data_IF_830745963395
#
_entry.id   IF_830745963395
#
_cell.length_a   1.000
_cell.length_b   1.000
_cell.length_c   1.000
_cell.angle_alpha   90.00
_cell.angle_beta   90.00
_cell.angle_gamma   90.00
#
_symmetry.space_group_name_H-M   'P 1'
#
loop_
_entity.id
_entity.type
_entity.pdbx_description
1 polymer ?
#
# COMPACT_ATOMS: atom_id res chain seq x y z
N UNK A 1 -43.67 -70.20 10.07
CA UNK A 1 -42.69 -71.22 9.48
C UNK A 1 -41.99 -70.74 8.77
N UNK A 2 -40.52 -70.62 9.03
CA UNK A 2 -39.89 -71.57 9.96
C UNK A 2 -38.77 -70.67 9.75
N UNK A 3 -38.04 -70.46 11.08
CA UNK A 3 -37.20 -71.33 12.27
C UNK A 3 -35.80 -71.53 11.54
N UNK A 4 -34.90 -71.10 11.86
CA UNK A 4 -33.31 -71.41 12.10
C UNK A 4 -32.59 -70.37 12.63
N UNK A 5 -31.83 -69.69 13.67
CA UNK A 5 -31.32 -70.95 14.90
C UNK A 5 -29.75 -70.95 14.51
N UNK A 6 -29.00 -70.31 15.18
CA UNK A 6 -27.90 -69.99 15.61
C UNK A 6 -26.23 -70.68 14.77
N UNK A 7 -25.02 -70.04 15.07
CA UNK A 7 -24.45 -69.88 16.56
C UNK A 7 -23.40 -69.16 16.53
N UNK A 8 -23.21 -68.25 17.66
CA UNK A 8 -21.81 -68.16 18.51
C UNK A 8 -20.73 -68.56 18.29
N UNK A 9 -19.32 -68.17 17.71
CA UNK A 9 -18.18 -68.34 17.92
C UNK A 9 -17.33 -66.96 18.58
N UNK A 10 -16.75 -66.90 19.36
CA UNK A 10 -16.14 -65.77 19.77
C UNK A 10 -14.29 -65.78 19.92
N UNK A 11 -13.85 -64.61 19.81
CA UNK A 11 -12.51 -64.39 20.06
C UNK A 11 -11.03 -64.97 18.68
N UNK A 12 -10.68 -63.83 18.38
CA UNK A 12 -9.12 -63.40 18.54
C UNK A 12 -9.18 -62.33 17.94
N UNK A 13 -8.29 -61.03 18.80
CA UNK A 13 -7.84 -59.94 18.18
C UNK A 13 -6.42 -60.25 17.77
N UNK A 14 -6.17 -59.42 16.88
CA UNK A 14 -4.46 -59.35 16.15
C UNK A 14 -4.25 -57.82 16.83
N UNK A 15 -3.70 -57.42 17.79
CA UNK A 15 -2.36 -56.52 17.82
C UNK A 15 -2.13 -55.61 16.93
N UNK A 16 -2.73 -55.29 15.50
CA UNK A 16 -2.04 -54.46 14.11
C UNK A 16 -1.71 -52.69 14.50
N UNK A 17 -0.13 -52.66 14.20
CA UNK A 17 0.74 -51.66 14.85
C UNK A 17 -0.20 -50.45 15.05
N UNK A 18 0.04 -49.31 15.47
CA UNK A 18 -0.10 -47.87 15.42
C UNK A 18 1.05 -47.26 14.28
N UNK A 19 0.75 -47.70 13.02
CA UNK A 19 1.08 -47.04 12.43
C UNK A 19 1.63 -45.38 12.36
N UNK A 20 2.23 -44.74 12.65
CA UNK A 20 2.53 -43.34 13.09
C UNK A 20 3.26 -43.02 11.90
N UNK A 21 2.31 -43.14 10.99
CA UNK A 21 2.57 -42.04 9.78
C UNK A 21 2.91 -40.77 9.90
N UNK A 22 4.12 -40.60 9.88
CA UNK A 22 4.63 -39.30 10.35
C UNK A 22 3.61 -38.26 9.68
N UNK A 23 2.99 -37.31 10.18
CA UNK A 23 2.32 -35.91 9.98
C UNK A 23 3.87 -35.11 9.22
N UNK A 24 3.52 -35.15 7.94
CA UNK A 24 4.49 -34.59 7.38
C UNK A 24 3.48 -33.57 7.12
N UNK A 25 4.14 -32.53 7.67
CA UNK A 25 3.43 -31.12 8.04
C UNK A 25 3.93 -30.65 6.47
N UNK A 26 3.58 -31.05 5.22
CA UNK A 26 3.32 -30.02 4.18
C UNK A 26 3.31 -28.79 4.12
N UNK A 27 3.73 -27.72 4.51
CA UNK A 27 3.98 -26.40 4.25
C UNK A 27 3.24 -26.43 3.26
N UNK A 28 1.45 -26.51 2.28
CA UNK A 28 1.06 -26.29 1.26
C UNK A 28 1.12 -24.53 1.32
N UNK A 29 2.49 -24.46 0.34
CA UNK A 29 2.91 -23.12 -0.16
C UNK A 29 1.64 -22.69 -0.75
N UNK A 30 0.92 -22.16 -0.21
CA UNK A 30 -0.32 -21.19 -1.26
C UNK A 30 0.27 -20.17 -1.79
N UNK A 31 -0.72 -20.06 -3.42
CA UNK A 31 -0.01 -19.05 -4.26
C UNK A 31 -0.80 -18.40 -4.84
N UNK A 32 -0.61 -17.24 -5.04
CA UNK A 32 -1.45 -16.20 -5.31
C UNK A 32 -1.16 -15.57 -7.08
N UNK A 33 -1.59 -14.75 -7.86
CA UNK A 33 -1.30 -13.89 -8.39
C UNK A 33 -0.74 -12.39 -8.16
N UNK A 34 0.12 -12.24 -8.78
CA UNK A 34 0.55 -10.82 -8.93
C UNK A 34 -0.62 -9.52 -9.59
N UNK A 35 -0.77 -8.75 -8.36
CA UNK A 35 -1.92 -7.87 -8.73
C UNK A 35 -1.73 -7.14 -9.98
N UNK A 36 -0.42 -7.40 -10.38
CA UNK A 36 0.07 -5.90 -11.76
C UNK A 36 0.22 -6.87 -12.57
N UNK A 37 1.19 -7.87 -13.26
CA UNK A 37 1.23 -8.80 -14.19
C UNK A 37 0.49 -9.94 -13.78
N UNK A 38 -0.29 -10.61 -13.07
CA UNK A 38 -0.61 -11.78 -13.14
C UNK A 38 -0.03 -13.09 -12.92
N UNK A 39 1.28 -12.87 -12.35
CA UNK A 39 2.45 -14.72 -12.38
C UNK A 39 2.11 -14.50 -10.91
N UNK A 40 2.23 -16.00 -11.04
CA UNK A 40 2.09 -16.57 -10.15
C UNK A 40 2.93 -16.35 -8.46
N UNK A 41 2.85 -16.31 -7.83
CA UNK A 41 3.83 -15.99 -6.92
C UNK A 41 3.82 -16.85 -5.73
N UNK A 42 5.05 -17.58 -4.90
CA UNK A 42 4.67 -18.55 -3.79
C UNK A 42 4.62 -17.29 -2.43
N UNK A 43 3.70 -17.65 -1.43
CA UNK A 43 3.73 -17.08 -0.58
C UNK A 43 3.95 -17.66 0.44
N UNK A 44 4.94 -16.76 1.45
CA UNK A 44 5.60 -17.63 2.66
C UNK A 44 4.63 -17.80 4.07
N UNK A 45 4.86 -18.60 4.76
CA UNK A 45 3.78 -18.76 5.92
C UNK A 45 2.97 -17.60 5.91
N UNK A 46 4.16 -17.22 6.95
CA UNK A 46 3.99 -15.81 7.41
C UNK A 46 3.09 -14.63 6.79
N UNK A 47 3.20 -14.47 5.31
CA UNK A 47 2.16 -13.55 4.58
C UNK A 47 0.48 -13.95 4.35
N UNK A 48 0.77 -15.99 4.42
CA UNK A 48 -0.62 -16.79 4.31
C UNK A 48 -1.28 -15.78 5.32
N UNK A 49 -0.72 -15.90 6.81
CA UNK A 49 -1.87 -15.36 7.88
C UNK A 49 -2.22 -13.38 8.29
N UNK A 50 -1.50 -12.95 7.34
CA UNK A 50 -1.32 -11.43 7.19
C UNK A 50 -3.16 -11.02 6.72
N UNK A 51 -3.67 -11.57 6.20
CA UNK A 51 -4.85 -11.57 5.53
C UNK A 51 -4.86 -10.30 4.23
N UNK A 52 -3.55 -9.87 3.92
CA UNK A 52 -3.14 -9.22 2.56
C UNK A 52 -3.60 -9.77 1.43
N UNK A 53 -4.70 -9.10 0.97
CA UNK A 53 -4.64 -9.75 -0.45
C UNK A 53 -4.80 -9.07 -1.89
N UNK A 54 -3.69 -8.39 -1.49
CA UNK A 54 -3.07 -7.86 -2.73
C UNK A 54 -1.28 -8.44 -2.31
N UNK A 55 -0.75 -9.02 -3.54
CA UNK A 55 0.29 -9.71 -4.11
C UNK A 55 1.18 -9.85 -4.98
N UNK A 56 2.63 -8.98 -5.12
CA UNK A 56 3.31 -8.98 -6.05
C UNK A 56 4.76 -9.91 -6.67
N UNK A 57 4.95 -9.86 -7.33
CA UNK A 57 6.05 -10.94 -7.62
C UNK A 57 7.31 -9.75 -6.89
N UNK A 58 7.66 -8.78 -7.42
CA UNK A 58 8.67 -8.00 -6.76
C UNK A 58 8.49 -6.67 -6.88
N UNK A 59 9.39 -5.61 -6.55
CA UNK A 59 9.24 -4.60 -6.25
C UNK A 59 9.04 -3.68 -7.76
N UNK A 60 9.26 -3.98 -8.33
CA UNK A 60 8.95 -3.21 -9.89
C UNK A 60 7.35 -3.27 -10.22
N UNK A 61 7.08 -4.71 -10.14
CA UNK A 61 5.30 -4.59 -10.22
C UNK A 61 4.37 -4.29 -9.30
N UNK A 62 4.84 -3.91 -7.85
CA UNK A 62 4.79 -2.94 -6.67
C UNK A 62 4.38 -1.67 -7.39
N UNK A 63 5.52 -1.41 -7.59
CA UNK A 63 5.56 0.18 -7.98
C UNK A 63 4.73 0.50 -9.16
N UNK A 64 4.88 -0.29 -10.38
CA UNK A 64 3.98 0.03 -11.07
C UNK A 64 2.96 -0.17 -11.04
N UNK A 65 2.48 -1.04 -10.49
CA UNK A 65 0.80 -1.19 -10.04
C UNK A 65 0.42 -0.28 -9.12
N UNK A 66 1.12 0.14 -8.44
CA UNK A 66 1.05 1.93 -7.29
C UNK A 66 1.10 3.09 -8.32
N UNK A 67 0.93 3.05 -9.50
CA UNK A 67 1.28 4.09 -10.47
C UNK A 67 -0.06 3.71 -11.66
N UNK A 68 -0.99 2.59 -11.21
CA UNK A 68 -1.56 2.70 -12.84
C UNK A 68 -3.26 2.05 -11.76
N UNK A 69 -3.17 1.50 -10.70
CA UNK A 69 -4.34 1.57 -10.07
C UNK A 69 -5.08 2.80 -9.42
N UNK A 70 -6.15 3.57 -9.96
CA UNK A 70 -6.84 4.83 -8.83
C UNK A 70 -6.81 3.63 -8.01
N UNK A 71 -7.00 3.31 -7.13
CA UNK A 71 -8.05 2.15 -5.73
C UNK A 71 -7.44 2.03 -4.50
N UNK A 72 -7.18 2.42 -3.63
CA UNK A 72 -9.12 2.44 -2.65
C UNK A 72 -8.51 3.49 -1.69
N UNK A 73 -9.64 4.42 -1.32
CA UNK A 73 -9.62 5.18 -0.38
C UNK A 73 -9.08 4.29 1.20
N UNK A 74 -8.14 4.70 1.29
CA UNK A 74 -7.66 4.15 3.02
C UNK A 74 -8.62 5.24 3.57
N UNK A 75 -9.10 5.39 3.89
CA UNK A 75 -9.86 5.87 5.19
C UNK A 75 -9.50 5.36 6.31
N UNK A 76 -7.62 5.39 6.88
CA UNK A 76 -7.32 5.13 8.14
C UNK A 76 -7.98 6.12 9.00
N UNK A 77 -8.57 5.32 10.08
CA UNK A 77 -9.71 6.05 11.06
C UNK A 77 -8.65 7.01 11.67
N UNK A 78 -9.55 8.52 12.17
CA UNK A 78 -9.20 9.73 12.40
C UNK A 78 -8.23 9.49 13.66
N UNK A 79 -7.21 9.09 13.77
CA UNK A 79 -6.40 9.10 14.86
C UNK A 79 -5.22 8.39 14.84
N UNK A 80 -4.06 9.10 14.84
CA UNK A 80 -2.33 9.29 14.60
C UNK A 80 -2.00 9.84 12.98
N UNK A 81 -1.88 10.58 12.70
CA UNK A 81 -0.94 11.17 11.85
C UNK A 81 0.21 10.90 10.95
N UNK A 82 0.34 9.27 10.32
CA UNK A 82 1.24 8.74 9.71
C UNK A 82 1.14 8.77 8.08
N UNK A 83 0.05 9.13 7.06
CA UNK A 83 -0.13 9.05 5.81
C UNK A 83 -0.63 10.48 5.54
N UNK A 84 -0.55 11.78 5.70
CA UNK A 84 -1.10 12.87 5.41
C UNK A 84 -1.36 12.87 4.17
N UNK A 85 -0.28 12.15 3.07
CA UNK A 85 -0.64 12.25 1.42
C UNK A 85 -0.91 10.96 0.96
N UNK A 86 -1.02 9.88 1.48
CA UNK A 86 -1.23 8.79 0.91
C UNK A 86 0.41 8.34 0.54
N UNK A 87 0.09 6.73 0.43
CA UNK A 87 1.23 5.97 0.10
C UNK A 87 2.19 6.24 -1.20
N UNK A 88 1.54 6.64 -2.60
CA UNK A 88 2.18 7.30 -3.57
C UNK A 88 3.53 8.08 -3.10
N UNK A 89 2.84 8.76 -2.04
CA UNK A 89 3.77 10.48 -2.13
C UNK A 89 5.17 10.58 -2.08
N UNK A 90 5.68 9.36 -1.50
CA UNK A 90 7.18 9.42 -1.75
C UNK A 90 7.72 9.72 -3.31
N UNK A 91 7.03 8.85 -4.07
CA UNK A 91 7.62 8.55 -5.35
C UNK A 91 6.80 10.07 -6.08
N UNK A 92 6.16 10.54 -6.28
CA UNK A 92 5.10 11.64 -6.74
C UNK A 92 6.38 13.01 -6.80
N UNK A 93 6.50 12.95 -5.21
CA UNK A 93 7.35 14.39 -4.65
C UNK A 93 8.86 13.74 -5.16
N UNK A 94 9.50 12.91 -5.39
CA UNK A 94 10.63 12.52 -6.21
C UNK A 94 10.36 13.30 -7.44
N UNK A 95 9.52 12.62 -8.44
CA UNK A 95 9.27 12.80 -9.89
C UNK A 95 9.09 14.46 -9.97
N UNK A 96 8.13 14.77 -9.09
CA UNK A 96 8.25 16.46 -8.75
C UNK A 96 8.96 16.92 -9.30
N UNK A 97 9.95 16.37 -8.00
CA UNK A 97 11.70 17.40 -8.11
C UNK A 97 11.95 17.22 -9.38
N UNK A 98 12.33 16.08 -9.97
CA UNK A 98 13.09 15.40 -10.96
C UNK A 98 12.73 16.29 -12.57
N UNK A 99 11.19 16.24 -12.58
CA UNK A 99 10.68 17.05 -13.27
C UNK A 99 11.06 19.09 -13.27
N UNK A 100 11.53 19.04 -12.03
CA UNK A 100 11.43 20.52 -11.76
C UNK A 100 13.12 20.91 -11.69
N UNK A 101 14.30 19.49 -12.46
CA UNK A 101 15.70 19.63 -11.91
C UNK A 101 15.86 19.95 -11.26
N UNK A 102 15.24 19.34 -9.88
CA UNK A 102 15.52 20.13 -8.58
C UNK A 102 16.50 21.50 -8.03
N UNK A 103 14.87 22.53 -8.78
CA UNK A 103 15.18 23.92 -8.60
C UNK A 103 13.72 24.39 -8.19
N UNK A 104 14.02 25.12 -7.73
CA UNK A 104 12.56 26.14 -7.17
C UNK A 104 11.90 26.53 -8.32
N UNK A 105 10.47 26.41 -8.40
CA UNK A 105 10.27 26.80 -9.66
C UNK A 105 9.80 28.31 -9.01
N UNK A 106 9.58 29.08 -7.93
CA UNK A 106 9.16 29.90 -7.94
C UNK A 106 10.36 30.76 -7.54
N UNK A 107 11.72 30.62 -7.37
CA UNK A 107 13.01 31.68 -7.39
C UNK A 107 13.95 31.27 -7.46
N UNK A 108 14.08 29.86 -8.29
CA UNK A 108 15.34 29.34 -9.40
C UNK A 108 16.26 28.78 -8.05
N UNK A 109 16.06 28.82 -7.01
CA UNK A 109 17.17 28.22 -6.18
C UNK A 109 17.33 26.73 -6.01
N UNK A 110 18.67 26.04 -6.36
CA UNK A 110 18.78 24.51 -6.66
C UNK A 110 18.76 23.98 -5.25
N UNK A 111 18.39 22.75 -5.29
CA UNK A 111 18.97 22.14 -4.22
C UNK A 111 20.50 21.49 -3.61
N UNK A 112 21.56 22.02 -4.41
CA UNK A 112 22.60 22.28 -5.01
C UNK A 112 22.94 23.00 -4.05
N UNK A 113 22.31 24.66 -4.32
CA UNK A 113 22.91 25.94 -3.58
C UNK A 113 22.22 26.10 -2.27
N UNK A 114 21.24 25.40 -1.95
CA UNK A 114 20.81 25.27 -0.29
C UNK A 114 21.58 23.73 0.34
N UNK A 115 22.07 22.90 -0.19
CA UNK A 115 22.92 22.17 0.38
C UNK A 115 21.69 21.06 0.82
N UNK A 116 20.34 21.10 0.42
CA UNK A 116 19.13 20.42 1.20
C UNK A 116 18.15 20.26 0.21
N UNK A 117 17.17 19.20 -0.01
CA UNK A 117 16.15 18.83 -0.88
C UNK A 117 15.11 19.82 -0.98
N UNK A 118 14.69 20.57 -1.97
CA UNK A 118 13.66 21.16 -2.31
C UNK A 118 12.49 20.43 -1.25
N UNK A 119 11.09 21.50 -1.21
CA UNK A 119 9.95 21.05 -0.70
C UNK A 119 9.11 20.34 -1.85
N UNK A 120 7.72 19.53 -1.68
CA UNK A 120 7.02 19.99 -2.48
C UNK A 120 5.58 19.94 -2.08
N UNK A 121 5.05 21.11 -2.76
CA UNK A 121 3.78 22.39 -2.49
C UNK A 121 2.93 21.32 -3.36
N UNK A 122 1.61 21.47 -3.16
CA UNK A 122 0.25 21.23 -3.93
C UNK A 122 -0.26 22.11 -4.08
N UNK A 123 -0.10 22.76 -5.57
CA UNK A 123 -1.20 24.05 -5.99
C UNK A 123 -2.49 24.27 -5.62
N UNK A 124 -3.02 22.85 -5.48
CA UNK A 124 -4.50 22.84 -5.25
C UNK A 124 -4.71 22.10 -3.74
N UNK A 125 -4.75 22.92 -2.64
CA UNK A 125 -4.78 22.20 -1.19
C UNK A 125 -5.48 20.52 -1.26
N UNK A 126 -4.16 19.69 -0.65
CA UNK A 126 -4.54 18.32 -0.61
C UNK A 126 -6.06 17.81 -0.07
N UNK A 127 -6.57 18.58 0.64
CA UNK A 127 -7.58 18.24 1.36
C UNK A 127 -9.22 18.37 0.11
N UNK A 128 -8.86 18.91 -0.66
CA UNK A 128 -9.96 19.49 -1.84
C UNK A 128 -10.18 18.59 -2.95
N UNK A 129 -9.35 17.11 -2.73
CA UNK A 129 -8.98 15.99 -3.92
C UNK A 129 -10.09 14.81 -3.07
N UNK A 130 -10.54 14.06 -3.85
CA UNK A 130 -11.50 12.92 -3.67
C UNK A 130 -10.30 11.83 -2.98
N UNK A 131 -8.73 11.51 -3.58
CA UNK A 131 -8.26 10.73 -3.54
C UNK A 131 -6.75 11.33 -3.30
N UNK A 132 -5.84 10.44 -2.69
CA UNK A 132 -4.65 10.85 -2.70
C UNK A 132 -3.74 10.28 -4.04
N UNK A 133 -4.36 9.57 -4.89
CA UNK A 133 -3.81 9.36 -6.17
C UNK A 133 -4.12 10.90 -6.85
N UNK A 134 -5.11 11.08 -6.85
CA UNK A 134 -5.58 12.34 -7.83
C UNK A 134 -4.61 13.78 -7.28
N UNK A 135 -4.46 14.04 -5.98
CA UNK A 135 -3.77 14.81 -5.21
C UNK A 135 -2.33 14.79 -5.56
N UNK A 136 -1.86 13.82 -6.00
CA UNK A 136 -0.38 13.47 -5.65
C UNK A 136 -0.58 14.18 -7.48
N UNK A 137 -0.74 13.41 -8.60
CA UNK A 137 -0.89 14.03 -9.88
C UNK A 137 0.12 14.97 -10.38
N UNK A 138 1.23 14.77 -11.02
CA UNK A 138 2.74 16.14 -11.15
C UNK A 138 1.94 17.34 -11.58
N UNK A 139 0.99 17.35 -12.14
CA UNK A 139 0.69 18.86 -12.32
C UNK A 139 -0.40 19.97 -11.28
N UNK A 140 -0.30 18.93 -10.16
CA UNK A 140 -0.69 19.84 -8.68
C UNK A 140 -0.24 20.01 -7.81
N UNK A 141 1.87 19.22 -8.57
CA UNK A 141 2.51 19.18 -7.02
C UNK A 141 3.75 20.76 -8.13
N UNK A 142 4.42 20.74 -6.66
CA UNK A 142 5.24 22.15 -7.42
C UNK A 142 6.62 22.28 -6.52
N UNK A 143 8.07 21.97 -7.06
CA UNK A 143 8.78 21.48 -6.03
C UNK A 143 9.39 23.36 -5.54
N UNK A 144 9.56 23.57 -4.01
CA UNK A 144 10.06 24.82 -3.77
C UNK A 144 10.89 24.84 -2.64
N UNK A 145 11.95 25.72 -2.59
CA UNK A 145 12.14 26.20 -1.02
C UNK A 145 11.43 26.38 -0.26
N UNK A 146 11.94 26.33 1.21
CA UNK A 146 11.50 26.63 2.24
C UNK A 146 11.02 28.09 2.79
N UNK A 147 10.92 28.81 2.18
CA UNK A 147 10.96 30.29 1.96
C UNK A 147 9.79 30.36 1.03
N UNK A 148 9.75 29.85 0.31
CA UNK A 148 8.66 30.19 -1.28
C UNK A 148 7.85 29.00 -0.68
N UNK A 149 7.99 27.84 -0.20
CA UNK A 149 6.42 26.75 0.54
C UNK A 149 5.72 27.65 1.31
N UNK A 150 6.40 28.79 2.29
CA UNK A 150 5.09 29.20 3.11
C UNK A 150 4.69 30.37 2.56
N UNK A 151 5.22 31.16 1.76
CA UNK A 151 4.78 31.96 1.31
C UNK A 151 3.65 32.01 0.20
N UNK A 152 3.89 30.69 -0.19
CA UNK A 152 2.66 29.87 -1.31
C UNK A 152 1.40 29.16 -0.35
N UNK A 153 1.63 28.89 0.77
CA UNK A 153 0.67 28.40 2.15
C UNK A 153 0.16 29.41 2.77
N UNK A 154 0.85 30.80 3.12
CA UNK A 154 0.15 32.03 3.49
C UNK A 154 -0.89 32.41 2.59
N UNK A 155 -0.59 32.44 0.90
CA UNK A 155 -1.32 32.48 -0.39
C UNK A 155 -2.47 32.01 -0.56
N UNK A 156 -2.32 30.50 -0.50
CA UNK A 156 -3.41 30.00 -0.49
C UNK A 156 -4.65 30.37 0.72
N UNK A 157 -4.27 30.81 1.92
CA UNK A 157 -4.50 30.68 3.08
C UNK A 157 -5.70 31.81 3.12
N UNK A 158 -5.11 33.25 2.38
CA UNK A 158 -5.41 34.30 1.54
C UNK A 158 -6.88 34.11 0.71
N UNK A 159 -6.83 33.13 0.00
CA UNK A 159 -7.41 32.94 -1.21
C UNK A 159 -8.19 31.99 -1.27
N UNK A 160 -8.30 30.95 -0.69
CA UNK A 160 -9.75 30.11 -0.47
C UNK A 160 -10.57 30.68 0.81
N UNK A 161 -11.52 30.96 0.79
CA UNK A 161 -12.44 31.45 1.35
C UNK A 161 -13.49 31.01 2.84
N UNK A 162 -12.56 29.45 2.91
CA UNK A 162 -12.51 28.68 3.58
C UNK A 162 -11.57 28.45 4.80
N UNK A 163 -10.70 29.21 4.83
CA UNK A 163 -9.80 29.72 5.59
C UNK A 163 -9.56 31.34 6.00
N UNK A 164 -10.73 32.32 5.19
CA UNK A 164 -10.12 33.66 5.94
C UNK A 164 -11.33 33.45 7.43
N UNK A 165 -10.61 34.10 8.30
CA UNK A 165 -11.33 34.09 9.33
C UNK A 165 -12.50 34.52 9.56
N UNK A 166 -13.53 34.67 9.57
CA UNK A 166 -14.72 35.61 10.09
C UNK A 166 -14.47 36.27 10.91
N UNK A 167 -14.29 37.70 10.45
CA UNK A 167 -13.67 39.38 10.82
C UNK A 167 -14.45 38.93 12.24
#
# INVERSE_FOLDING_TARGET
>A
MEQESGVVAQLCLPLAAAEASSAQSETQGRSALCAHCGAKVRLSAWLQDTGVALHYCDTTCRQAWARTEESFAVRLDHGKARRRRGGNWQIQAREARYRDECRCQECGVTEKEMGQRLHVHHKIPYRRFHSNVEANKLEHLVSVCAACHQRLEAQLRRELPLFAADP
#
